data_IF_974941652350
#
_entry.id   IF_974941652350
#
_cell.length_a   1.000
_cell.length_b   1.000
_cell.length_c   1.000
_cell.angle_alpha   90.00
_cell.angle_beta   90.00
_cell.angle_gamma   90.00
#
_symmetry.space_group_name_H-M   'P 1'
#
loop_
_entity.id
_entity.type
_entity.pdbx_description
1 polymer ?
#
# COMPACT_ATOMS: atom_id res chain seq x y z
N UNK A 1 -4.11 -8.14 8.46
CA UNK A 1 -2.92 -8.56 8.74
C UNK A 1 -2.55 -8.67 10.34
N UNK A 2 -1.63 -9.77 10.51
CA UNK A 2 -1.38 -10.17 11.97
C UNK A 2 -0.82 -8.79 12.76
N UNK A 3 -1.26 -8.88 13.80
CA UNK A 3 -1.08 -7.27 14.66
C UNK A 3 0.33 -7.72 15.89
N UNK A 4 1.65 -7.25 15.18
CA UNK A 4 2.89 -7.27 15.53
C UNK A 4 2.94 -5.85 16.62
N UNK A 5 2.90 -5.63 17.96
CA UNK A 5 3.54 -4.38 18.71
C UNK A 5 4.35 -3.37 16.97
N UNK A 6 3.88 -2.63 16.82
CA UNK A 6 5.09 -0.83 15.74
C UNK A 6 6.33 -1.54 16.28
N UNK A 7 7.03 -1.53 17.34
CA UNK A 7 8.15 -1.35 17.93
C UNK A 7 8.83 -2.39 17.99
N UNK A 8 8.26 -3.70 17.23
CA UNK A 8 9.24 -5.07 17.07
C UNK A 8 9.25 -4.62 15.09
N UNK A 9 8.64 -4.32 14.59
CA UNK A 9 8.99 -4.28 13.07
C UNK A 9 10.34 -3.55 12.75
N UNK A 10 10.79 -3.84 11.78
CA UNK A 10 11.92 -3.10 11.24
C UNK A 10 11.30 -2.01 10.50
N UNK A 11 12.50 -0.74 10.59
CA UNK A 11 11.76 0.18 10.16
C UNK A 11 11.85 0.15 8.43
N UNK A 12 11.57 -0.52 7.85
CA UNK A 12 11.51 -0.68 6.32
C UNK A 12 10.34 -1.78 6.13
N UNK A 13 9.69 -2.62 6.70
CA UNK A 13 8.20 -3.07 6.98
C UNK A 13 7.32 -1.87 7.77
N UNK A 14 7.98 -1.03 8.42
CA UNK A 14 7.18 0.24 8.65
C UNK A 14 7.01 1.08 7.76
N UNK A 15 7.81 1.33 7.16
CA UNK A 15 8.13 2.38 5.53
C UNK A 15 7.07 1.60 4.82
N UNK A 16 6.89 0.68 4.51
CA UNK A 16 5.85 -0.45 3.45
C UNK A 16 4.95 -0.10 4.16
N UNK A 17 4.68 -0.02 5.28
CA UNK A 17 3.20 -0.22 6.17
C UNK A 17 2.67 0.97 5.47
N UNK A 18 3.43 2.66 5.69
CA UNK A 18 3.07 3.56 5.75
C UNK A 18 2.59 3.86 4.28
N UNK A 19 3.92 3.33 3.21
CA UNK A 19 3.79 4.06 1.65
C UNK A 19 2.29 2.79 1.78
N UNK A 20 1.77 1.44 2.17
CA UNK A 20 0.68 1.11 1.52
C UNK A 20 -0.50 2.09 2.06
N UNK A 21 -0.55 2.50 3.32
CA UNK A 21 -1.54 3.58 3.82
C UNK A 21 -1.75 4.71 2.96
N UNK A 22 -0.48 5.33 2.55
CA UNK A 22 -0.58 6.60 1.78
C UNK A 22 -1.02 6.14 0.39
N UNK A 23 -0.87 4.68 -0.30
CA UNK A 23 -2.25 4.42 -1.37
C UNK A 23 -3.31 4.44 -1.04
N UNK A 24 -4.12 4.07 -0.53
CA UNK A 24 -5.59 4.51 0.23
C UNK A 24 -6.09 5.36 -0.29
N UNK A 25 -5.72 6.56 0.03
CA UNK A 25 -6.37 7.75 -0.62
C UNK A 25 -6.68 8.08 -2.18
N UNK A 26 -5.51 7.51 -2.51
CA UNK A 26 -5.34 7.78 -4.27
C UNK A 26 -6.64 6.73 -5.05
N UNK A 27 -6.85 5.54 -4.43
CA UNK A 27 -7.57 4.44 -5.00
C UNK A 27 -9.05 5.57 -4.56
N UNK A 28 -8.86 5.19 -3.41
CA UNK A 28 -10.69 5.83 -2.91
C UNK A 28 -11.03 7.26 -3.60
N UNK A 29 -10.19 7.97 -4.30
CA UNK A 29 -9.95 9.40 -4.70
C UNK A 29 -10.70 8.69 -6.62
N UNK A 30 -9.71 7.68 -7.17
CA UNK A 30 -10.57 6.90 -8.01
C UNK A 30 -11.51 6.23 -8.36
N UNK A 31 -12.03 6.49 -7.08
CA UNK A 31 -14.08 5.69 -6.73
C UNK A 31 -13.93 4.37 -6.15
N UNK A 32 -12.74 3.85 -5.31
CA UNK A 32 -12.93 2.80 -4.67
C UNK A 32 -13.36 2.88 -3.04
N UNK A 33 -13.99 2.40 -2.59
CA UNK A 33 -14.20 2.38 -1.14
C UNK A 33 -13.13 2.65 -0.44
N UNK A 34 -12.74 2.71 1.04
CA UNK A 34 -11.67 2.14 1.56
C UNK A 34 -11.81 0.34 1.90
N UNK A 35 -12.55 0.12 2.13
CA UNK A 35 -12.50 -1.56 1.94
C UNK A 35 -11.93 -1.98 1.03
N UNK A 36 -12.46 -1.76 -0.79
CA UNK A 36 -11.95 -2.37 -1.88
C UNK A 36 -10.24 -1.89 -1.68
N UNK A 37 -9.67 -0.57 -1.29
CA UNK A 37 -8.46 -0.47 -1.05
C UNK A 37 -7.68 -1.08 -0.70
N UNK A 38 -8.43 -1.53 0.52
CA UNK A 38 -7.62 -1.97 1.74
C UNK A 38 -7.47 -3.49 0.88
N UNK A 39 -8.67 -4.28 0.40
CA UNK A 39 -8.80 -5.92 -0.31
C UNK A 39 -7.36 -5.57 -1.62
N UNK A 40 -7.91 -4.48 -2.32
CA UNK A 40 -6.72 -4.56 -3.64
C UNK A 40 -4.93 -4.29 -2.80
N UNK A 41 -4.68 -3.84 -1.57
CA UNK A 41 -3.56 -3.71 -1.19
C UNK A 41 -2.83 -5.31 -0.62
N UNK A 42 -4.18 -5.77 -0.49
CA UNK A 42 -3.52 -6.91 -0.07
C UNK A 42 -3.43 -7.90 -0.71
N UNK A 43 -4.53 -8.08 -1.47
CA UNK A 43 -4.07 -8.87 -2.99
C UNK A 43 -3.17 -8.82 -3.68
N UNK A 44 -2.56 -7.52 -4.05
CA UNK A 44 -1.53 -7.02 -4.66
C UNK A 44 -0.11 -6.86 -3.65
N UNK A 45 -0.13 -7.51 -2.45
CA UNK A 45 0.95 -7.52 -1.64
C UNK A 45 2.24 -7.32 -1.80
N UNK A 46 2.46 -8.56 -2.79
CA UNK A 46 3.72 -8.98 -3.17
C UNK A 46 4.07 -7.71 -4.62
N UNK A 47 3.25 -8.12 -5.20
CA UNK A 47 3.71 -6.37 -6.38
C UNK A 47 3.90 -5.01 -5.72
N UNK A 48 3.44 -4.59 -4.55
CA UNK A 48 3.28 -3.41 -4.38
C UNK A 48 4.75 -3.07 -3.38
N UNK A 49 4.81 -4.62 -2.85
CA UNK A 49 6.34 -4.72 -2.29
C UNK A 49 8.01 -4.24 -3.39
N UNK A 50 7.66 -4.99 -4.33
CA UNK A 50 8.55 -4.33 -5.59
C UNK A 50 8.28 -2.86 -6.00
N UNK A 51 7.59 -2.41 -5.92
CA UNK A 51 7.40 -1.57 -6.17
C UNK A 51 7.97 -0.67 -5.13
N UNK A 52 7.17 -0.54 -4.13
CA UNK A 52 8.25 -0.13 -2.98
C UNK A 52 9.49 -0.14 -3.29
N UNK A 53 10.11 -1.18 -3.20
CA UNK A 53 11.71 -1.39 -3.56
C UNK A 53 12.47 -0.80 -4.63
N UNK A 54 11.38 -0.84 -5.59
CA UNK A 54 12.15 0.13 -6.72
C UNK A 54 11.38 1.75 -6.90
N UNK A 55 11.18 2.08 -6.00
CA UNK A 55 11.11 3.73 -5.25
C UNK A 55 9.65 4.48 -6.21
N UNK A 56 8.73 3.47 -6.36
CA UNK A 56 7.59 4.27 -6.55
C UNK A 56 6.75 4.62 -5.86
N UNK A 57 6.59 5.64 -5.89
CA UNK A 57 5.81 6.55 -5.25
C UNK A 57 3.97 5.95 -5.00
N UNK A 58 3.43 5.59 -4.11
CA UNK A 58 1.96 5.47 -4.02
C UNK A 58 0.80 5.48 -4.35
N UNK A 59 0.85 7.10 -5.04
CA UNK A 59 0.32 7.77 -6.04
C UNK A 59 0.77 7.05 -7.66
N UNK A 60 1.79 6.85 -7.65
CA UNK A 60 2.07 6.50 -9.21
C UNK A 60 1.46 4.65 -9.24
N UNK A 61 1.57 4.31 -8.00
CA UNK A 61 1.00 2.94 -8.13
C UNK A 61 -0.17 3.25 -8.25
N UNK A 62 -1.35 3.88 -7.44
CA UNK A 62 -2.57 4.07 -7.10
C UNK A 62 -3.19 4.11 -8.68
N UNK A 63 -2.40 4.96 -9.81
CA UNK A 63 -2.32 5.70 -10.95
C UNK A 63 -2.54 4.26 -12.19
N UNK A 64 -1.22 3.04 -11.83
CA UNK A 64 -0.99 2.43 -12.24
C UNK A 64 -2.87 0.91 -11.96
N UNK A 65 -3.15 1.20 -11.01
CA UNK A 65 -4.12 0.16 -10.32
C UNK A 65 -4.96 0.98 -11.13
N UNK A 66 -5.33 1.98 -10.74
CA UNK A 66 -6.58 3.02 -12.29
C UNK A 66 -7.03 2.89 -13.24
N UNK A 67 -5.14 2.48 -14.34
CA UNK A 67 -5.64 2.53 -15.86
C UNK A 67 -5.58 3.57 -16.31
#
# INVERSE_FOLDING_TARGET
>A
MAKKKEDDLDPETLALIQWCTEMEPFLVAGGATLVQAQDFIEENIEELTDQFYDGVTPEEAAKAALG
#
